data_IF_677304074156
#
_entry.id   IF_677304074156
#
_cell.length_a   1.000
_cell.length_b   1.000
_cell.length_c   1.000
_cell.angle_alpha   90.00
_cell.angle_beta   90.00
_cell.angle_gamma   90.00
#
_symmetry.space_group_name_H-M   'P 1'
#
loop_
_entity.id
_entity.type
_entity.pdbx_description
1 polymer ?
#
# COMPACT_ATOMS: atom_id res chain seq x y z
N UNK A 1 16.34 -50.90 45.95
CA UNK A 1 16.90 -51.25 43.94
C UNK A 1 15.75 -49.75 43.88
N UNK A 2 16.23 -48.54 43.52
CA UNK A 2 15.62 -47.48 42.86
C UNK A 2 15.98 -48.18 41.40
N UNK A 3 14.52 -47.90 40.41
CA UNK A 3 14.45 -46.59 39.20
C UNK A 3 14.01 -45.02 39.34
N UNK A 4 15.06 -44.24 39.01
CA UNK A 4 14.70 -42.87 38.91
C UNK A 4 14.08 -42.75 37.53
N UNK A 5 12.80 -42.09 36.91
CA UNK A 5 13.48 -41.35 35.82
C UNK A 5 12.01 -40.05 35.69
N UNK A 6 12.95 -38.92 35.57
CA UNK A 6 11.88 -37.53 35.13
C UNK A 6 11.44 -37.75 34.17
N UNK A 7 10.24 -37.32 34.30
CA UNK A 7 9.91 -36.64 33.10
C UNK A 7 8.66 -35.65 33.01
N UNK A 8 8.82 -33.54 33.50
CA UNK A 8 8.17 -32.73 33.14
C UNK A 8 6.84 -32.73 32.53
N UNK A 9 5.93 -31.69 33.37
CA UNK A 9 5.15 -31.32 33.54
C UNK A 9 5.12 -30.04 32.61
N UNK A 10 4.38 -30.17 31.03
CA UNK A 10 4.36 -29.24 30.27
C UNK A 10 3.78 -27.70 30.80
N UNK A 11 4.47 -26.85 31.27
CA UNK A 11 4.29 -25.25 31.92
C UNK A 11 4.28 -24.42 30.84
N UNK A 12 3.06 -24.71 29.77
CA UNK A 12 2.92 -24.15 28.28
C UNK A 12 1.87 -23.69 28.17
N UNK A 13 0.53 -24.07 29.11
CA UNK A 13 -1.23 -23.26 28.61
C UNK A 13 -1.56 -22.81 29.91
N UNK A 14 -1.35 -21.30 29.23
CA UNK A 14 -2.43 -20.02 29.83
C UNK A 14 -1.91 -18.38 29.70
N UNK A 15 -0.95 -18.33 29.26
CA UNK A 15 -0.66 -16.80 28.86
C UNK A 15 -0.37 -16.55 27.66
N UNK A 16 -0.48 -16.39 26.21
CA UNK A 16 -0.77 -15.83 25.36
C UNK A 16 -1.98 -15.35 24.65
N UNK A 17 -2.81 -15.27 25.14
CA UNK A 17 -4.09 -14.44 24.36
C UNK A 17 -3.65 -12.94 25.01
N UNK A 18 -2.44 -12.36 24.59
CA UNK A 18 -2.29 -10.77 24.26
C UNK A 18 -2.10 -10.34 23.27
N UNK A 19 -2.58 -9.53 22.44
CA UNK A 19 -2.05 -8.72 21.27
C UNK A 19 -3.20 -9.36 19.72
N UNK A 20 -4.58 -9.10 19.96
CA UNK A 20 -5.00 -8.22 18.88
C UNK A 20 -6.46 -7.22 19.75
N UNK A 21 -6.09 -6.21 19.82
CA UNK A 21 -7.18 -5.27 19.95
C UNK A 21 -6.91 -4.91 19.07
N UNK A 22 -8.61 -4.94 17.84
CA UNK A 22 -9.24 -4.29 16.63
C UNK A 22 -9.33 -2.51 17.14
N UNK A 23 -8.41 -1.69 16.92
CA UNK A 23 -8.49 -0.80 16.79
C UNK A 23 -10.13 -0.51 16.11
N UNK A 24 -11.01 0.43 17.02
CA UNK A 24 -12.71 0.28 16.20
C UNK A 24 -12.72 0.86 15.34
N UNK A 25 -11.96 2.15 15.20
CA UNK A 25 -12.61 3.57 14.49
C UNK A 25 -12.14 3.70 13.09
N UNK A 26 -11.03 2.45 12.40
CA UNK A 26 -10.41 2.55 11.82
C UNK A 26 -11.24 1.66 10.31
N UNK A 27 -11.97 0.71 10.70
CA UNK A 27 -12.67 -0.07 10.17
C UNK A 27 -13.72 0.48 9.59
N UNK A 28 -14.49 2.05 10.52
CA UNK A 28 -15.38 2.76 9.69
C UNK A 28 -15.18 3.38 8.45
N UNK A 29 -13.86 3.73 8.86
CA UNK A 29 -13.25 5.04 7.75
C UNK A 29 -12.53 4.24 6.52
N UNK A 30 -12.27 2.98 7.04
CA UNK A 30 -12.00 2.75 5.57
C UNK A 30 -12.82 2.16 4.56
N UNK A 31 -14.34 1.76 5.24
CA UNK A 31 -15.19 0.81 4.84
C UNK A 31 -15.35 2.33 3.86
N UNK A 32 -15.96 3.76 4.51
CA UNK A 32 -16.62 4.79 3.59
C UNK A 32 -16.26 5.00 2.30
N UNK A 33 -14.38 5.07 2.57
CA UNK A 33 -13.62 5.52 1.56
C UNK A 33 -13.23 4.26 0.67
N UNK A 34 -13.78 3.07 0.59
CA UNK A 34 -13.53 1.69 0.35
C UNK A 34 -15.15 2.13 -1.03
N UNK A 35 -15.74 2.66 0.08
CA UNK A 35 -17.51 2.69 -0.96
C UNK A 35 -17.46 4.09 -2.18
N UNK A 36 -16.37 5.13 -1.84
CA UNK A 36 -16.67 6.19 -2.14
C UNK A 36 -15.62 6.00 -3.58
N UNK A 37 -14.50 5.52 -3.03
CA UNK A 37 -13.26 5.11 -4.46
C UNK A 37 -14.04 3.79 -4.79
N UNK A 38 -14.95 3.05 -4.52
CA UNK A 38 -15.55 1.61 -5.53
C UNK A 38 -14.50 0.76 -5.07
N UNK A 39 -13.56 0.34 -3.92
CA UNK A 39 -12.47 0.32 -3.64
C UNK A 39 -12.88 -1.04 -2.98
N UNK A 40 -12.17 -2.35 -2.84
CA UNK A 40 -12.64 -3.21 -1.97
C UNK A 40 -11.56 -2.90 -0.16
N UNK A 41 -12.15 -2.93 0.85
CA UNK A 41 -11.79 -2.58 2.00
C UNK A 41 -10.38 -2.32 2.13
N UNK A 42 -10.11 -3.80 2.08
CA UNK A 42 -8.54 -3.91 2.07
C UNK A 42 -7.57 -3.72 1.36
N UNK A 43 -7.71 -3.10 0.42
CA UNK A 43 -7.18 -2.10 -0.92
C UNK A 43 -6.76 -1.03 0.59
N UNK A 44 -8.09 -0.22 0.67
CA UNK A 44 -7.88 0.81 0.94
C UNK A 44 -7.23 0.76 2.57
N UNK A 45 -7.38 -0.09 3.53
CA UNK A 45 -6.59 -0.15 4.40
C UNK A 45 -5.04 -0.57 4.27
N UNK A 46 -4.33 -1.30 3.59
CA UNK A 46 -2.98 -1.21 3.25
C UNK A 46 -2.69 -0.55 2.14
N UNK A 47 -3.16 0.54 1.75
CA UNK A 47 -2.76 1.95 0.79
C UNK A 47 -2.59 2.41 1.90
N UNK A 48 -3.80 3.24 2.74
CA UNK A 48 -3.76 3.98 4.24
C UNK A 48 -2.45 3.65 5.07
N UNK A 49 -2.28 2.34 5.42
CA UNK A 49 -1.30 2.12 5.91
C UNK A 49 0.39 2.10 5.59
N UNK A 50 0.27 1.94 4.44
CA UNK A 50 1.74 2.45 3.50
C UNK A 50 2.11 3.69 3.23
N UNK A 51 0.66 4.57 2.88
CA UNK A 51 1.24 5.91 3.14
C UNK A 51 1.55 6.30 4.41
N UNK A 52 0.70 5.94 5.16
CA UNK A 52 1.52 6.58 7.19
C UNK A 52 2.56 6.16 7.24
N UNK A 53 3.08 4.85 6.77
CA UNK A 53 4.67 4.63 7.12
C UNK A 53 5.53 5.25 6.08
N UNK A 54 4.90 5.95 4.93
CA UNK A 54 6.16 6.86 4.13
C UNK A 54 6.04 8.28 4.34
N UNK A 55 5.22 8.59 5.21
CA UNK A 55 5.25 9.91 6.34
C UNK A 55 5.96 9.64 7.72
N UNK A 56 6.19 8.39 8.34
CA UNK A 56 7.05 7.78 9.17
C UNK A 56 8.57 7.24 9.25
N UNK A 57 8.96 7.34 7.85
CA UNK A 57 9.87 7.28 7.52
C UNK A 57 11.08 7.90 7.83
N UNK A 58 12.15 7.60 7.61
CA UNK A 58 13.66 8.08 7.84
C UNK A 58 13.34 9.36 7.11
N UNK A 59 13.51 8.75 5.62
CA UNK A 59 13.31 9.56 4.60
C UNK A 59 12.10 10.34 4.36
N UNK A 60 11.04 10.39 5.03
CA UNK A 60 9.93 11.23 4.82
C UNK A 60 9.81 12.33 4.13
N UNK A 61 8.69 12.44 3.11
CA UNK A 61 8.78 14.15 2.54
C UNK A 61 8.33 15.24 3.90
N UNK A 62 9.00 16.43 3.44
CA UNK A 62 9.14 17.03 5.12
C UNK A 62 7.50 18.16 5.15
N UNK A 63 6.87 17.66 4.50
CA UNK A 63 5.45 18.63 3.88
C UNK A 63 4.61 17.27 4.87
N UNK A 64 3.89 17.14 5.90
CA UNK A 64 3.23 16.22 6.36
C UNK A 64 1.69 16.13 6.09
N UNK A 65 1.41 17.82 6.02
CA UNK A 65 -0.03 17.92 5.77
C UNK A 65 -0.82 17.62 4.66
N UNK A 66 0.54 17.04 3.63
CA UNK A 66 -0.16 16.70 2.17
C UNK A 66 -0.41 15.13 2.29
N UNK A 67 -0.40 14.69 3.76
CA UNK A 67 -0.60 13.01 3.43
C UNK A 67 -2.08 12.37 3.24
N UNK A 68 -3.09 13.24 3.77
CA UNK A 68 -4.55 12.92 3.13
C UNK A 68 -4.49 13.31 1.66
N UNK A 69 -3.69 14.22 0.84
CA UNK A 69 -4.06 14.26 -0.27
C UNK A 69 -3.32 12.96 -1.31
N UNK A 70 -2.13 12.37 -0.44
CA UNK A 70 -1.06 11.41 -1.11
C UNK A 70 -2.02 9.92 -0.94
N UNK A 71 -2.63 9.65 0.33
CA UNK A 71 -4.10 8.62 0.10
C UNK A 71 -4.63 9.06 -0.65
N UNK A 72 -4.97 9.58 -1.42
CA UNK A 72 -6.11 10.10 -2.27
C UNK A 72 -5.65 9.84 -3.68
N UNK A 73 -4.04 10.27 -4.37
CA UNK A 73 -3.36 10.29 -4.91
C UNK A 73 -2.83 9.01 -5.50
N UNK A 74 -2.98 7.92 -4.13
CA UNK A 74 -2.51 6.55 -4.26
C UNK A 74 -3.95 5.96 -4.44
N UNK A 75 -5.31 5.78 -3.97
CA UNK A 75 -6.18 5.53 -4.17
C UNK A 75 -7.12 5.26 -5.70
N UNK A 76 -6.38 6.51 -5.96
CA UNK A 76 -6.81 6.89 -7.61
C UNK A 76 -5.70 6.16 -8.49
N UNK A 77 -4.98 6.09 -8.68
CA UNK A 77 -3.88 5.48 -9.17
C UNK A 77 -3.99 3.77 -8.86
N UNK A 78 -4.72 3.38 -7.87
CA UNK A 78 -4.96 1.73 -7.56
C UNK A 78 -6.18 1.55 -7.91
N UNK A 79 -7.35 2.51 -8.25
CA UNK A 79 -8.32 2.41 -9.16
C UNK A 79 -8.70 2.25 -9.92
N UNK A 80 -8.08 3.38 -10.57
CA UNK A 80 -7.53 3.23 -12.28
C UNK A 80 -6.87 1.69 -12.68
N UNK A 81 -6.09 1.50 -11.72
CA UNK A 81 -5.19 -0.15 -12.28
C UNK A 81 -6.25 -1.00 -12.25
N UNK A 82 -6.78 -1.20 -10.59
CA UNK A 82 -7.83 -2.45 -10.76
C UNK A 82 -9.12 -2.68 -11.84
N UNK A 83 -9.51 -1.19 -12.24
CA UNK A 83 -9.94 -1.58 -13.59
C UNK A 83 -9.98 -1.97 -14.75
N UNK A 84 -8.62 -1.92 -14.67
CA UNK A 84 -8.01 -2.28 -16.21
C UNK A 84 -7.12 -3.81 -15.77
N UNK A 85 -7.53 -4.29 -15.07
CA UNK A 85 -6.49 -5.39 -14.54
C UNK A 85 -6.12 -6.96 -15.90
N UNK A 86 -7.63 -6.82 -16.06
CA UNK A 86 -7.66 -8.03 -17.30
C UNK A 86 -6.73 -7.69 -18.28
N UNK A 87 -6.49 -6.53 -19.11
CA UNK A 87 -5.65 -6.19 -19.86
C UNK A 87 -4.44 -5.66 -19.39
N UNK A 88 -4.02 -5.86 -18.31
CA UNK A 88 -2.89 -5.45 -17.65
C UNK A 88 -1.87 -6.56 -18.07
N UNK A 89 -0.48 -5.63 -18.31
CA UNK A 89 0.59 -6.40 -18.97
C UNK A 89 1.95 -6.29 -18.08
N UNK A 90 3.34 -6.51 -18.12
CA UNK A 90 3.99 -6.03 -17.43
C UNK A 90 4.50 -4.83 -18.04
N UNK A 91 4.53 -3.91 -17.24
CA UNK A 91 5.58 -2.78 -17.33
C UNK A 91 3.85 -1.78 -17.85
N UNK A 92 2.73 -2.24 -17.90
CA UNK A 92 1.46 -1.08 -18.08
C UNK A 92 1.82 -0.82 -16.32
N UNK A 93 1.41 0.79 -16.81
CA UNK A 93 1.03 1.78 -15.51
C UNK A 93 -0.03 2.41 -15.50
N UNK A 94 -0.51 3.15 -14.51
CA UNK A 94 -1.39 4.05 -13.93
C UNK A 94 -0.52 5.48 -13.22
N UNK A 95 -0.95 6.32 -13.26
CA UNK A 95 -0.87 7.12 -12.39
C UNK A 95 -1.08 8.21 -11.80
N UNK A 96 -1.16 8.98 -10.65
CA UNK A 96 -1.44 9.94 -10.19
C UNK A 96 -0.43 11.14 -9.74
N UNK A 97 -0.89 12.37 -9.98
CA UNK A 97 0.31 13.31 -9.62
C UNK A 97 -0.30 14.80 -9.02
N UNK A 98 0.29 15.41 -8.39
CA UNK A 98 -0.18 16.35 -7.69
C UNK A 98 1.15 17.15 -7.89
N UNK A 99 0.69 18.63 -8.11
CA UNK A 99 1.90 19.88 -8.32
C UNK A 99 1.66 20.43 -7.34
N UNK A 100 2.27 21.32 -6.53
CA UNK A 100 2.15 22.37 -5.73
C UNK A 100 3.99 23.49 -5.88
N UNK A 101 3.46 24.73 -5.72
CA UNK A 101 4.45 25.54 -5.80
C UNK A 101 5.69 25.23 -5.62
N UNK A 102 6.34 24.67 -4.50
CA UNK A 102 7.15 23.54 -4.31
C UNK A 102 7.38 22.50 -4.26
N UNK A 103 6.28 21.50 -4.68
CA UNK A 103 6.33 20.06 -4.60
C UNK A 103 5.94 19.14 -5.66
N UNK A 104 6.27 18.40 -6.06
CA UNK A 104 5.49 17.54 -6.84
C UNK A 104 5.46 15.69 -6.21
N UNK A 105 4.00 15.47 -5.95
CA UNK A 105 3.42 14.14 -5.07
C UNK A 105 3.16 13.22 -6.36
N UNK A 106 3.85 11.98 -6.90
CA UNK A 106 2.95 11.26 -7.36
C UNK A 106 2.98 9.75 -7.22
N UNK A 107 1.72 9.13 -7.92
CA UNK A 107 1.45 7.88 -7.19
C UNK A 107 1.59 6.98 -8.38
N UNK A 108 2.52 6.34 -8.67
CA UNK A 108 2.73 5.03 -9.61
C UNK A 108 2.36 3.93 -9.48
N UNK A 109 1.12 3.00 -10.18
CA UNK A 109 0.95 1.85 -9.93
C UNK A 109 1.54 0.61 -11.07
N UNK A 110 2.09 -0.26 -11.25
CA UNK A 110 2.92 -0.97 -12.19
C UNK A 110 2.86 -1.91 -12.16
N UNK A 111 2.11 -2.84 -13.17
CA UNK A 111 2.10 -4.25 -13.16
C UNK A 111 3.76 -4.86 -13.69
N UNK A 112 3.84 -5.84 -12.51
CA UNK A 112 5.15 -6.52 -12.59
C UNK A 112 4.67 -7.74 -13.07
N UNK A 113 4.05 -8.55 -12.90
CA UNK A 113 3.58 -9.98 -13.47
C UNK A 113 2.22 -9.68 -13.72
N UNK A 114 1.99 -10.76 -14.43
CA UNK A 114 0.06 -11.36 -14.75
C UNK A 114 1.03 -12.57 -15.52
N UNK A 115 0.05 -13.29 -14.45
CA UNK A 115 -0.23 -14.85 -14.32
C UNK A 115 -1.54 -15.95 -14.51
N UNK A 116 -1.73 -16.03 -15.40
CA UNK A 116 -2.93 -16.66 -15.76
C UNK A 116 -2.72 -18.38 -15.55
N UNK A 117 -3.45 -19.39 -14.52
CA UNK A 117 -3.46 -20.37 -14.64
C UNK A 117 -4.81 -21.29 -14.49
N UNK A 118 -4.54 -22.25 -14.98
CA UNK A 118 -6.30 -23.08 -14.64
C UNK A 118 -7.08 -22.97 -13.39
N UNK A 119 -6.28 -22.91 -12.26
CA UNK A 119 -7.03 -22.62 -10.88
C UNK A 119 -6.78 -21.26 -10.37
N UNK A 120 -6.37 -20.22 -11.06
CA UNK A 120 -6.03 -18.50 -10.94
C UNK A 120 -5.56 -17.64 -12.12
N UNK A 121 -6.18 -16.87 -11.66
CA UNK A 121 -5.17 -15.44 -12.59
C UNK A 121 -5.07 -14.37 -11.90
N UNK A 122 -3.73 -13.94 -11.51
CA UNK A 122 -2.75 -12.83 -10.92
C UNK A 122 -2.25 -12.61 -11.32
N UNK A 123 -2.17 -10.49 -10.77
CA UNK A 123 -1.65 -9.45 -11.34
C UNK A 123 -0.83 -9.04 -10.25
N UNK A 124 0.18 -9.05 -10.31
CA UNK A 124 1.46 -8.15 -9.56
C UNK A 124 1.42 -7.10 -9.90
N UNK A 125 1.10 -6.27 -8.81
CA UNK A 125 2.17 -4.36 -9.11
C UNK A 125 2.85 -4.10 -8.30
N UNK A 126 3.57 -3.20 -8.37
CA UNK A 126 4.17 -2.42 -7.07
C UNK A 126 3.55 -0.99 -7.75
N UNK A 127 3.26 -0.60 -6.14
CA UNK A 127 2.94 0.61 -6.10
C UNK A 127 4.19 1.58 -5.76
N UNK A 128 4.24 2.60 -6.07
CA UNK A 128 5.59 3.64 -5.80
C UNK A 128 5.00 5.17 -5.83
N UNK A 129 5.28 5.68 -4.60
CA UNK A 129 5.23 7.11 -3.95
C UNK A 129 6.73 8.00 -4.25
N UNK A 130 6.62 8.39 -5.06
CA UNK A 130 7.49 9.75 -4.81
C UNK A 130 7.10 11.27 -4.40
N UNK A 131 7.59 11.90 -4.02
CA UNK A 131 7.73 13.50 -3.01
C UNK A 131 9.01 14.21 -3.92
N UNK A 132 9.14 15.01 -4.40
CA UNK A 132 9.91 15.74 -5.08
C UNK A 132 9.90 17.40 -4.23
N UNK A 133 10.27 17.71 -3.50
CA UNK A 133 10.03 18.66 -2.80
C UNK A 133 11.17 19.43 -2.98
N UNK A 134 11.38 20.75 -3.30
CA UNK A 134 12.22 21.63 -3.19
C UNK A 134 12.89 21.94 -1.96
N UNK A 135 14.24 22.31 -1.68
CA UNK A 135 15.51 22.55 -0.79
C UNK A 135 15.18 23.96 -0.07
N UNK A 136 14.70 24.19 0.97
CA UNK A 136 14.97 25.81 1.21
C UNK A 136 16.44 26.52 1.11
N UNK A 137 17.17 27.36 0.57
CA UNK A 137 18.20 27.76 -0.14
C UNK A 137 18.48 29.20 0.02
N UNK A 138 19.37 29.76 0.89
CA UNK A 138 19.59 31.24 0.98
C UNK A 138 20.44 31.42 -0.96
N UNK A 139 19.73 32.93 -1.34
CA UNK A 139 20.13 33.22 -2.62
C UNK A 139 19.88 35.03 -2.13
N UNK A 140 20.71 35.79 -2.70
CA UNK A 140 21.09 36.87 -2.43
C UNK A 140 20.17 37.98 -1.36
N UNK A 141 20.25 37.32 -0.21
CA UNK A 141 19.42 37.53 1.08
C UNK A 141 18.32 37.62 1.15
N UNK A 142 17.38 36.47 0.43
CA UNK A 142 16.52 36.04 0.73
C UNK A 142 16.70 34.30 0.43
N UNK A 143 15.15 33.72 1.13
CA UNK A 143 15.02 32.41 1.17
C UNK A 143 14.19 32.29 -0.04
N UNK A 144 14.65 31.04 -0.75
CA UNK A 144 14.01 30.88 -1.97
C UNK A 144 14.18 29.25 -1.65
N UNK A 145 12.93 28.45 -2.75
CA UNK A 145 12.98 26.94 -2.71
C UNK A 145 13.92 26.61 -3.82
N UNK A 146 15.01 25.53 -4.39
CA UNK A 146 15.51 25.23 -5.00
C UNK A 146 14.74 24.14 -5.72
N UNK A 147 14.11 23.78 -6.88
CA UNK A 147 13.29 23.05 -7.34
C UNK A 147 13.98 22.41 -8.34
N UNK A 148 15.55 22.89 -8.68
CA UNK A 148 16.59 22.40 -9.43
C UNK A 148 17.29 21.39 -9.19
N UNK A 149 17.21 20.93 -7.81
CA UNK A 149 17.44 19.97 -6.89
C UNK A 149 16.98 19.66 -5.83
N UNK A 150 15.43 19.23 -6.01
CA UNK A 150 14.59 18.94 -5.19
C UNK A 150 15.27 17.58 -4.40
N UNK A 151 14.55 17.65 -2.40
CA UNK A 151 14.68 16.56 -2.31
C UNK A 151 14.15 15.47 -2.52
N UNK A 152 14.32 14.45 -3.25
CA UNK A 152 13.51 13.00 -3.82
C UNK A 152 13.33 12.50 -2.57
N UNK A 153 11.94 11.47 -2.54
CA UNK A 153 11.79 10.87 -1.14
C UNK A 153 10.87 9.73 -1.97
N UNK A 154 10.75 8.33 -1.83
CA UNK A 154 10.27 7.38 -2.56
C UNK A 154 10.27 6.20 -1.42
N UNK A 155 8.37 5.52 -1.70
CA UNK A 155 8.59 4.64 -0.58
C UNK A 155 7.50 3.78 -1.69
N UNK A 156 7.51 2.32 -1.88
CA UNK A 156 7.16 1.51 -2.39
C UNK A 156 6.51 0.15 -1.58
N UNK A 157 5.24 -0.34 -2.08
CA UNK A 157 5.01 -1.62 -1.50
C UNK A 157 4.21 -2.41 -2.75
N UNK A 158 4.18 -3.75 -2.65
CA UNK A 158 3.47 -4.54 -3.63
C UNK A 158 2.23 -5.02 -3.19
N UNK A 159 1.09 -5.08 -4.35
CA UNK A 159 -0.08 -5.33 -4.33
C UNK A 159 -0.06 -6.51 -5.45
N UNK A 160 -1.49 -7.63 -5.36
CA UNK A 160 -1.55 -8.73 -5.96
C UNK A 160 -2.81 -9.07 -5.73
N UNK A 161 -3.53 -8.89 -7.21
CA UNK A 161 -4.67 -9.07 -7.27
C UNK A 161 -4.93 -10.10 -7.78
N UNK A 162 -5.66 -11.31 -7.44
CA UNK A 162 -6.79 -12.39 -7.95
C UNK A 162 -7.97 -12.96 -8.48
N UNK A 163 -8.11 -13.94 -8.98
CA UNK A 163 -9.43 -14.22 -9.33
C UNK A 163 -9.27 -15.60 -9.75
N UNK A 164 -10.25 -16.07 -9.42
CA UNK A 164 -10.29 -18.02 -9.63
C UNK A 164 -11.96 -18.33 -10.59
N UNK A 165 -11.73 -19.15 -11.43
CA UNK A 165 -12.28 -19.98 -11.96
C UNK A 165 -13.40 -20.02 -11.41
N UNK A 166 -14.66 -19.61 -11.87
CA UNK A 166 -16.16 -19.88 -11.38
C UNK A 166 -16.81 -21.32 -12.43
N UNK A 167 -17.67 -22.02 -11.81
CA UNK A 167 -18.30 -23.36 -12.01
C UNK A 167 -19.17 -22.96 -13.37
N UNK A 168 -19.74 -21.70 -13.51
CA UNK A 168 -20.68 -21.21 -14.80
C UNK A 168 -19.72 -20.87 -16.06
N UNK A 169 -18.72 -20.99 -15.79
CA UNK A 169 -17.54 -20.08 -16.83
C UNK A 169 -17.13 -18.62 -16.46
N UNK A 170 -15.74 -18.17 -16.94
CA UNK A 170 -15.65 -17.20 -16.61
C UNK A 170 -14.80 -16.73 -15.39
N UNK A 171 -14.37 -16.00 -14.50
CA UNK A 171 -13.85 -15.28 -13.03
C UNK A 171 -14.51 -15.17 -12.31
N UNK A 172 -13.96 -15.04 -11.09
CA UNK A 172 -14.80 -14.03 -10.26
C UNK A 172 -14.34 -13.00 -10.10
N UNK A 173 -14.67 -11.56 -9.96
CA UNK A 173 -14.05 -10.85 -9.23
C UNK A 173 -12.57 -10.57 -9.25
N UNK A 174 -11.87 -9.71 -9.25
CA UNK A 174 -10.57 -8.93 -8.81
C UNK A 174 -10.47 -9.15 -6.93
N UNK A 175 -10.21 -9.58 -6.62
CA UNK A 175 -9.79 -9.34 -5.10
C UNK A 175 -8.04 -9.22 -4.48
N UNK A 176 -7.85 -8.69 -3.86
CA UNK A 176 -6.53 -8.42 -2.88
C UNK A 176 -6.35 -10.26 -2.73
N UNK A 177 -4.86 -10.14 -3.08
CA UNK A 177 -4.75 -11.25 -2.70
C UNK A 177 -4.27 -11.23 -1.15
N UNK A 178 -4.44 -12.92 0.07
CA UNK A 178 -3.31 -13.02 1.52
C UNK A 178 -2.10 -12.52 0.98
N UNK A 179 -1.99 -11.51 1.85
CA UNK A 179 -0.46 -10.95 2.06
C UNK A 179 0.73 -12.18 2.66
N UNK A 180 1.01 -13.00 1.60
CA UNK A 180 2.09 -14.26 1.88
C UNK A 180 3.57 -13.94 3.14
N UNK A 181 2.48 -13.72 4.30
CA UNK A 181 3.50 -13.29 5.30
C UNK A 181 4.69 -14.46 5.57
#
# INVERSE_FOLDING_TARGET
MTPSFKATLPLALGLALAVSLPHPSQASDASDVGREMKLPVPVVESTLSAVDSFFAAPAAPANRMVSGMVKELALKAIRHRMSNLEDSLPGKSSDSAFEDRNANYKAVVRTTRHETTEARECVDNKVVLTASEGVPVIKDGAFIFDTTHPRISTYGWDITFCRTPVASGGFSDWALAPSVR
#
